data_IF_067304044421
#
_entry.id   IF_067304044421
#
_cell.length_a   1.000
_cell.length_b   1.000
_cell.length_c   1.000
_cell.angle_alpha   90.00
_cell.angle_beta   90.00
_cell.angle_gamma   90.00
#
_symmetry.space_group_name_H-M   'P 1'
#
loop_
_entity.id
_entity.type
_entity.pdbx_description
1 polymer ?
#
# COMPACT_ATOMS: atom_id res chain seq x y z
N UNK A 1 -3.51 2.77 -10.68
CA UNK A 1 -4.53 2.13 -9.82
C UNK A 1 -6.01 2.97 -10.14
N UNK A 2 -7.20 2.08 -10.11
CA UNK A 2 -8.22 2.90 -10.49
C UNK A 2 -8.87 3.51 -9.57
N UNK A 3 -9.73 4.92 -10.02
CA UNK A 3 -10.54 5.33 -8.99
C UNK A 3 -11.09 4.70 -8.11
N UNK A 4 -10.77 5.10 -6.54
CA UNK A 4 -11.60 4.66 -5.55
C UNK A 4 -12.83 4.22 -5.38
N UNK A 5 -13.38 5.76 -6.21
CA UNK A 5 -15.16 6.11 -6.47
C UNK A 5 -15.22 4.39 -7.10
N UNK A 6 -14.90 4.39 -8.10
CA UNK A 6 -15.29 3.07 -9.60
C UNK A 6 -14.89 1.87 -8.34
N UNK A 7 -13.76 1.58 -7.74
CA UNK A 7 -13.26 0.81 -7.03
C UNK A 7 -14.55 0.19 -5.72
N UNK A 8 -14.91 1.35 -5.02
CA UNK A 8 -16.18 0.82 -4.09
C UNK A 8 -17.40 0.75 -4.74
N UNK A 9 -17.75 1.36 -6.09
CA UNK A 9 -19.02 0.87 -6.47
C UNK A 9 -18.92 -1.08 -6.73
N UNK A 10 -17.22 -1.07 -7.59
CA UNK A 10 -17.56 -2.31 -7.98
C UNK A 10 -17.48 -3.64 -7.20
N UNK A 11 -16.86 -3.06 -5.91
CA UNK A 11 -16.72 -3.83 -4.80
C UNK A 11 -17.96 -4.03 -3.85
N UNK A 12 -19.06 -3.22 -4.12
CA UNK A 12 -20.90 -2.99 -3.21
C UNK A 12 -21.16 -4.18 -4.35
N UNK A 13 -21.30 -3.78 -5.64
CA UNK A 13 -22.03 -4.39 -6.69
C UNK A 13 -21.54 -5.99 -6.59
N UNK A 14 -20.29 -6.65 -6.36
CA UNK A 14 -20.11 -7.98 -6.19
C UNK A 14 -20.55 -8.48 -5.03
N UNK A 15 -20.36 -7.71 -4.20
CA UNK A 15 -20.88 -8.09 -2.79
C UNK A 15 -22.54 -8.99 -2.69
N UNK A 16 -23.20 -7.50 -3.55
CA UNK A 16 -24.80 -7.54 -3.84
C UNK A 16 -24.84 -8.81 -4.47
N UNK A 17 -23.93 -8.93 -5.54
CA UNK A 17 -24.17 -10.34 -6.20
C UNK A 17 -23.90 -11.65 -5.73
N UNK A 18 -22.94 -12.15 -5.19
CA UNK A 18 -22.11 -13.11 -4.40
C UNK A 18 -22.47 -13.46 -3.26
N UNK A 19 -23.53 -12.40 -2.58
CA UNK A 19 -24.32 -12.33 -1.15
C UNK A 19 -23.00 -12.32 0.23
N UNK A 20 -21.77 -11.71 0.00
CA UNK A 20 -20.28 -11.94 0.38
C UNK A 20 -20.36 -10.69 1.10
N UNK A 21 -20.84 -10.98 2.49
CA UNK A 21 -20.54 -9.26 3.15
C UNK A 21 -19.10 -9.21 3.30
N UNK A 22 -17.98 -10.03 3.27
CA UNK A 22 -16.73 -9.95 3.92
C UNK A 22 -16.59 -8.86 3.12
N UNK A 23 -16.65 -8.60 1.72
CA UNK A 23 -16.11 -7.64 0.87
C UNK A 23 -16.61 -6.20 1.22
N UNK A 24 -17.33 -6.25 1.78
CA UNK A 24 -18.28 -4.75 2.89
C UNK A 24 -17.09 -4.04 3.79
N UNK A 25 -16.35 -4.91 4.19
CA UNK A 25 -15.23 -4.66 5.26
C UNK A 25 -14.16 -4.17 4.83
N UNK A 26 -13.85 -4.20 3.36
CA UNK A 26 -13.09 -3.52 2.37
C UNK A 26 -13.03 -1.84 2.23
N UNK A 27 -14.20 -1.90 2.03
CA UNK A 27 -14.63 -0.19 1.78
C UNK A 27 -14.00 0.83 2.80
N UNK A 28 -13.72 0.31 3.77
CA UNK A 28 -13.32 1.29 4.43
C UNK A 28 -11.69 1.47 4.90
N UNK A 29 -10.88 0.54 3.86
CA UNK A 29 -9.63 0.48 3.91
C UNK A 29 -9.49 1.15 2.70
N UNK A 30 -10.18 1.50 1.51
CA UNK A 30 -9.73 2.04 0.14
C UNK A 30 -9.99 3.74 -0.01
N UNK A 31 -9.38 4.32 0.86
CA UNK A 31 -8.77 5.84 1.38
C UNK A 31 -7.42 6.02 0.44
N UNK A 32 -7.83 7.46 0.01
CA UNK A 32 -6.42 7.93 -0.25
C UNK A 32 -5.61 6.88 -1.88
N UNK A 33 -4.98 7.15 -2.12
CA UNK A 33 -3.71 6.15 -2.79
C UNK A 33 -3.32 4.89 -2.88
N UNK A 34 -4.43 3.96 -2.51
CA UNK A 34 -4.35 2.35 -2.14
C UNK A 34 -4.84 1.24 -3.67
N UNK A 35 -4.21 0.49 -3.56
CA UNK A 35 -4.55 -0.67 -4.94
C UNK A 35 -4.65 -1.89 -4.28
N UNK A 36 -5.63 -2.55 -4.90
CA UNK A 36 -5.82 -3.65 -4.51
C UNK A 36 -5.11 -4.26 -4.76
N UNK A 37 -4.48 -6.08 -4.70
CA UNK A 37 -3.92 -6.85 -4.92
C UNK A 37 -3.80 -8.27 -5.10
N UNK A 38 -4.79 -8.81 -6.02
CA UNK A 38 -5.28 -10.00 -5.98
C UNK A 38 -3.84 -10.91 -6.54
N UNK A 39 -3.92 -11.70 -5.38
CA UNK A 39 -2.46 -13.57 -5.56
C UNK A 39 -3.32 -14.58 -5.26
N UNK A 40 -2.76 -15.41 -5.54
CA UNK A 40 -3.01 -17.19 -5.55
C UNK A 40 -2.31 -17.61 -4.86
N UNK A 41 -1.54 -16.84 -3.87
CA UNK A 41 0.01 -17.34 -3.26
C UNK A 41 -0.74 -17.09 -1.65
N UNK A 42 0.11 -17.87 -0.60
CA UNK A 42 0.33 -17.38 0.58
C UNK A 42 0.39 -15.94 1.29
N UNK A 43 -0.03 -15.52 1.67
CA UNK A 43 -0.01 -14.16 2.25
C UNK A 43 1.20 -13.43 2.69
N UNK A 44 2.23 -14.50 3.49
CA UNK A 44 3.52 -14.34 4.03
C UNK A 44 4.28 -14.43 2.78
N UNK A 45 4.05 -15.01 1.79
CA UNK A 45 5.29 -14.96 0.79
C UNK A 45 4.87 -13.68 0.17
N UNK A 46 3.49 -13.12 -0.43
CA UNK A 46 3.41 -11.38 -0.78
C UNK A 46 4.01 -10.65 0.11
N UNK A 47 4.06 -10.81 1.04
CA UNK A 47 4.47 -9.49 2.40
C UNK A 47 6.44 -9.97 2.17
N UNK A 48 6.90 -11.14 1.95
CA UNK A 48 7.78 -10.82 2.03
C UNK A 48 8.61 -10.61 0.44
N UNK A 49 7.86 -10.84 -0.76
CA UNK A 49 8.13 -10.53 -1.86
C UNK A 49 7.87 -8.33 -1.82
N UNK A 50 7.11 -8.17 -1.39
CA UNK A 50 6.85 -6.63 -1.36
C UNK A 50 7.86 -5.87 -0.86
N UNK A 51 8.09 -6.42 0.24
CA UNK A 51 9.24 -5.92 1.40
C UNK A 51 10.63 -6.09 0.79
N UNK A 52 10.89 -7.06 0.22
CA UNK A 52 12.04 -7.47 -0.44
C UNK A 52 12.16 -6.21 -1.92
N UNK A 53 11.56 -6.04 -2.29
CA UNK A 53 11.60 -4.88 -3.68
C UNK A 53 11.14 -3.43 -3.22
N UNK A 54 11.44 -2.91 -2.10
CA UNK A 54 11.08 -1.50 -2.01
C UNK A 54 12.38 -0.73 -2.43
N UNK A 55 12.23 -0.09 -3.70
CA UNK A 55 12.96 0.94 -4.01
C UNK A 55 13.13 2.51 -3.02
N UNK A 56 14.57 2.44 -2.82
CA UNK A 56 14.74 3.65 -1.88
C UNK A 56 14.72 5.08 -2.52
N UNK A 57 13.38 5.82 -2.36
CA UNK A 57 13.17 7.53 -2.42
C UNK A 57 13.54 8.24 -1.61
N UNK A 58 13.67 9.07 -1.93
CA UNK A 58 14.17 10.55 -1.12
C UNK A 58 13.29 10.86 -0.32
N UNK A 59 13.74 11.64 0.97
CA UNK A 59 12.34 12.15 1.39
C UNK A 59 11.93 13.02 1.29
N UNK A 60 10.30 12.96 0.86
CA UNK A 60 9.51 14.41 -0.09
C UNK A 60 9.22 15.37 1.49
N UNK A 61 9.34 16.77 0.62
CA UNK A 61 9.04 17.82 1.54
C UNK A 61 7.56 17.75 2.27
N UNK A 62 7.35 17.89 3.57
CA UNK A 62 6.06 17.90 4.12
C UNK A 62 5.46 16.99 4.41
N UNK A 63 6.24 15.53 4.22
CA UNK A 63 5.72 14.42 5.23
C UNK A 63 6.85 14.16 5.90
N UNK A 64 5.90 13.69 7.14
CA UNK A 64 6.99 12.79 8.59
C UNK A 64 7.86 11.71 7.95
N UNK A 65 8.93 11.55 8.18
CA UNK A 65 9.94 10.60 7.74
C UNK A 65 9.65 9.06 8.67
N UNK A 66 8.99 7.95 7.74
CA UNK A 66 8.84 6.79 8.40
C UNK A 66 10.31 5.94 8.88
N UNK A 67 12.02 6.74 8.75
CA UNK A 67 12.48 6.01 9.61
C UNK A 67 13.56 7.40 9.78
N UNK A 68 14.44 7.47 11.11
CA UNK A 68 14.98 8.07 11.43
C UNK A 68 16.27 8.53 10.15
N UNK A 69 16.74 9.80 10.23
CA UNK A 69 17.30 10.09 9.32
C UNK A 69 18.65 10.90 9.88
N UNK A 70 19.97 9.93 9.35
CA UNK A 70 20.87 10.27 10.18
C UNK A 70 21.58 10.98 9.13
N UNK A 71 22.31 12.14 9.32
CA UNK A 71 24.00 12.77 8.31
C UNK A 71 24.60 11.90 9.11
N UNK A 72 25.73 11.46 8.14
CA UNK A 72 27.35 10.77 8.90
C UNK A 72 27.73 12.24 9.20
N UNK A 73 28.63 11.98 10.16
CA UNK A 73 29.99 13.17 10.52
C UNK A 73 30.86 13.00 9.24
N UNK A 74 31.34 14.62 9.06
CA UNK A 74 32.17 14.78 8.51
C UNK A 74 33.84 14.12 8.46
N UNK A 75 34.13 13.14 7.55
CA UNK A 75 35.19 12.97 7.53
C UNK A 75 36.18 13.41 6.88
N UNK A 76 36.97 14.10 6.85
CA UNK A 76 38.03 15.86 6.35
C UNK A 76 38.52 14.39 5.28
N UNK A 77 38.24 14.79 3.79
CA UNK A 77 39.00 14.55 2.69
C UNK A 77 40.54 15.25 3.06
N UNK A 78 41.76 14.46 3.36
CA UNK A 78 43.17 15.37 3.45
C UNK A 78 43.29 14.65 2.04
#
# INVERSE_FOLDING_TARGET
>A
MGKNTMMNRSIRMHAEMTGNQAFLNLIPLLQEDVGLIFTKGDLKQVNEEVAKYKVGAPARVGLVAPIDVVVPTWQHRT
#
